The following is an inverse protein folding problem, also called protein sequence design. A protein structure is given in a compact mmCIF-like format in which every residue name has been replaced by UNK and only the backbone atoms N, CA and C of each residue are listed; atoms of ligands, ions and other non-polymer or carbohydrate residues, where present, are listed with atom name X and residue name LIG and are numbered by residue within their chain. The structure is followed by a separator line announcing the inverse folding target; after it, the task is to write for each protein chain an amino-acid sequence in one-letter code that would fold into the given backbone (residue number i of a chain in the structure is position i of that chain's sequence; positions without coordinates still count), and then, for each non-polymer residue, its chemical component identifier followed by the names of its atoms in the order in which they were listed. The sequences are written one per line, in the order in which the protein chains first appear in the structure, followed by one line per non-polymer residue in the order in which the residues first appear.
data_IF_205527538911
#
_entry.id   IF_205527538911
#
_cell.length_a   1.000
_cell.length_b   1.000
_cell.length_c   1.000
_cell.angle_alpha   90.00
_cell.angle_beta   90.00
_cell.angle_gamma   90.00
#
_symmetry.space_group_name_H-M   'P 1'
#
loop_
_entity.id
_entity.type
_entity.pdbx_description
1 polymer ?
#
# COMPACT_ATOMS: atom_id res chain seq x y z
N UNK A 1 -18.23 8.81 28.78
CA UNK A 1 -16.92 8.27 29.64
C UNK A 1 -15.83 7.95 28.48
N UNK A 2 -15.02 8.06 28.33
CA UNK A 2 -13.87 7.95 27.34
C UNK A 2 -13.33 6.30 28.16
N UNK A 3 -14.25 5.31 27.26
CA UNK A 3 -13.81 3.91 27.90
C UNK A 3 -12.95 3.21 26.43
N UNK A 4 -11.62 2.38 26.67
CA UNK A 4 -10.53 1.99 26.16
C UNK A 4 -11.73 0.86 25.40
N UNK A 5 -11.17 0.17 24.40
CA UNK A 5 -11.94 -0.79 23.94
C UNK A 5 -11.68 -2.10 24.44
N UNK A 6 -12.14 -3.25 24.49
CA UNK A 6 -11.91 -4.55 24.96
C UNK A 6 -10.92 -5.01 24.79
N UNK A 7 -9.70 -5.68 25.22
CA UNK A 7 -8.37 -5.93 25.00
C UNK A 7 -7.60 -4.70 24.96
N UNK A 8 -8.16 -3.53 25.41
CA UNK A 8 -6.65 -2.61 25.39
C UNK A 8 -5.42 -3.04 26.55
N UNK A 9 -6.14 -3.31 27.63
CA UNK A 9 -5.29 -3.81 28.72
C UNK A 9 -5.27 -5.34 29.26
N UNK A 10 -5.20 -6.12 28.33
CA UNK A 10 -5.50 -7.64 28.19
C UNK A 10 -3.74 -7.81 27.91
N UNK A 11 -2.55 -7.05 27.52
CA UNK A 11 -1.04 -7.32 27.35
C UNK A 11 -0.37 -5.55 27.93
N UNK A 12 0.61 -5.80 27.80
CA UNK A 12 1.53 -4.80 28.17
C UNK A 12 1.73 -4.12 26.69
N UNK A 13 1.61 -3.06 27.18
CA UNK A 13 1.37 -1.71 26.61
C UNK A 13 2.19 -0.48 27.00
N UNK A 14 2.93 -0.15 25.30
CA UNK A 14 4.50 0.88 25.78
C UNK A 14 3.96 2.07 25.34
N UNK A 15 3.32 3.12 26.33
CA UNK A 15 2.56 4.09 25.45
C UNK A 15 3.42 5.58 25.84
N UNK A 16 4.39 5.05 27.13
CA UNK A 16 4.99 6.50 27.57
C UNK A 16 5.86 7.16 26.57
N UNK A 17 5.50 8.24 26.25
CA UNK A 17 5.51 9.39 25.93
C UNK A 17 5.11 9.39 24.26
N UNK A 18 3.72 8.28 24.23
CA UNK A 18 3.34 7.80 22.54
C UNK A 18 1.84 8.84 22.88
N UNK A 19 1.47 8.29 21.58
CA UNK A 19 -0.21 8.89 21.45
C UNK A 19 -0.87 7.67 22.24
N UNK A 20 -1.72 7.53 22.64
CA UNK A 20 -2.42 6.49 23.12
C UNK A 20 -3.68 6.64 22.61
N UNK A 21 -4.22 8.10 22.81
CA UNK A 21 -5.51 7.54 21.99
C UNK A 21 -5.80 9.19 20.88
N UNK A 22 -6.76 9.21 20.40
CA UNK A 22 -7.58 10.66 19.80
C UNK A 22 -8.62 10.65 19.55
N UNK A 23 -9.45 11.60 20.09
CA UNK A 23 -10.88 11.59 19.94
C UNK A 23 -10.89 12.84 18.63
N UNK A 24 -12.09 12.52 18.10
CA UNK A 24 -12.48 13.35 16.94
C UNK A 24 -13.97 13.17 16.70
N UNK A 25 -14.32 14.30 15.79
CA UNK A 25 -16.02 14.09 15.18
C UNK A 25 -15.86 13.71 13.96
N UNK A 26 -16.79 13.22 13.59
CA UNK A 26 -16.92 13.36 11.55
C UNK A 26 -17.97 14.27 11.41
N UNK A 27 -18.13 14.48 10.10
CA UNK A 27 -19.19 15.23 9.38
C UNK A 27 -20.58 15.15 9.42
N UNK A 28 -20.87 13.51 9.67
CA UNK A 28 -21.79 13.19 10.22
C UNK A 28 -22.15 12.69 11.20
N UNK A 29 -21.81 13.13 12.09
CA UNK A 29 -21.59 13.18 13.69
C UNK A 29 -21.26 14.04 14.75
N UNK A 30 -21.88 14.66 15.41
CA UNK A 30 -21.85 15.61 16.80
C UNK A 30 -21.14 14.84 17.65
N UNK A 31 -21.36 13.47 17.86
CA UNK A 31 -20.76 12.70 18.90
C UNK A 31 -19.03 12.23 19.01
N UNK A 32 -18.76 12.12 19.97
CA UNK A 32 -17.20 11.52 19.61
C UNK A 32 -17.19 10.55 19.08
N UNK A 33 -16.48 10.40 18.22
CA UNK A 33 -15.32 9.08 18.14
C UNK A 33 -14.26 9.46 18.48
N UNK A 34 -13.37 7.88 18.75
CA UNK A 34 -11.98 7.75 19.18
C UNK A 34 -11.37 6.27 18.16
N UNK A 35 -9.70 7.10 18.72
CA UNK A 35 -8.98 5.70 18.12
C UNK A 35 -7.75 5.78 19.15
N UNK A 36 -8.03 4.43 19.52
CA UNK A 36 -6.65 4.16 20.33
C UNK A 36 -5.56 3.15 20.09
N UNK A 37 -4.23 3.53 20.56
CA UNK A 37 -2.94 2.86 19.89
C UNK A 37 -2.77 1.82 21.46
N UNK A 38 -1.94 0.70 20.38
CA UNK A 38 -1.45 0.07 21.71
C UNK A 38 0.02 -0.38 20.73
N UNK A 39 1.48 -0.28 21.71
CA UNK A 39 2.75 -0.02 21.12
C UNK A 39 3.49 -1.46 21.52
N UNK A 40 4.12 -1.96 20.38
CA UNK A 40 5.57 -2.83 20.98
C UNK A 40 6.59 -2.61 22.09
N UNK A 41 7.35 -3.17 22.48
CA UNK A 41 8.32 -2.92 23.51
C UNK A 41 9.59 -1.77 22.79
N UNK A 42 9.39 -1.70 21.26
CA UNK A 42 10.43 -1.15 20.45
C UNK A 42 9.88 0.35 20.07
N UNK A 43 8.08 0.12 20.42
CA UNK A 43 7.35 2.11 20.34
C UNK A 43 6.69 1.65 18.99
N UNK A 44 6.57 0.43 18.18
CA UNK A 44 5.68 0.92 16.97
C UNK A 44 3.99 0.25 17.24
N UNK A 45 3.10 0.52 16.54
CA UNK A 45 1.96 0.49 16.72
C UNK A 45 1.49 -0.84 16.73
N UNK A 46 1.65 -1.74 17.49
CA UNK A 46 0.83 -3.03 17.73
C UNK A 46 -1.08 -3.36 17.36
N UNK A 47 -1.57 -2.60 17.71
CA UNK A 47 -2.88 -2.37 17.59
C UNK A 47 -3.65 -1.38 17.72
N UNK A 48 -4.04 -0.94 16.62
CA UNK A 48 -5.29 0.32 16.71
C UNK A 48 -6.16 -0.30 17.11
N UNK A 49 -7.62 0.59 17.19
CA UNK A 49 -8.67 0.19 17.59
C UNK A 49 -9.08 1.50 17.00
N UNK A 50 -10.55 1.49 15.84
CA UNK A 50 -11.26 2.60 15.63
C UNK A 50 -12.95 2.93 16.11
N UNK A 51 -13.20 3.58 16.81
CA UNK A 51 -14.38 3.86 17.08
C UNK A 51 -15.11 5.01 16.22
N UNK A 52 -15.62 4.33 15.55
CA UNK A 52 -16.89 5.76 14.89
C UNK A 52 -17.95 5.69 15.35
N UNK A 53 -18.49 6.56 15.89
CA UNK A 53 -20.27 7.34 16.72
C UNK A 53 -20.90 6.83 15.50
N UNK A 54 -21.72 5.47 16.06
CA UNK A 54 -22.85 4.71 15.46
C UNK A 54 -22.14 3.60 14.80
N UNK A 55 -21.12 3.18 14.33
CA UNK A 55 -20.19 2.61 14.15
C UNK A 55 -20.08 1.62 14.61
N UNK A 56 -19.64 0.16 14.58
CA UNK A 56 -18.96 -1.35 15.22
C UNK A 56 -17.31 -0.75 14.62
N UNK A 57 -16.77 -1.43 16.00
CA UNK A 57 -15.44 -1.40 16.69
C UNK A 57 -14.54 -1.59 15.10
N UNK A 58 -13.25 -1.17 14.40
CA UNK A 58 -12.47 -2.02 13.64
C UNK A 58 -11.00 -1.70 14.17
N UNK A 59 -10.31 -2.78 14.41
CA UNK A 59 -9.56 -3.43 14.94
C UNK A 59 -8.54 -3.43 13.87
N UNK A 60 -6.61 -2.72 13.97
CA UNK A 60 -6.00 -3.04 13.44
C UNK A 60 -5.22 -3.86 13.57
N UNK A 61 -4.30 -4.31 13.75
CA UNK A 61 -2.77 -4.99 14.23
C UNK A 61 -2.10 -4.92 12.98
N UNK A 62 -0.81 -5.02 13.48
CA UNK A 62 0.37 -5.42 13.13
C UNK A 62 1.56 -5.57 13.51
N UNK A 63 2.40 -7.05 12.67
CA UNK A 63 3.54 -7.52 13.02
C UNK A 63 4.41 -7.58 12.14
N UNK A 64 5.68 -7.37 13.18
CA UNK A 64 6.74 -6.67 13.01
C UNK A 64 8.12 -7.80 12.50
N UNK A 65 8.52 -7.55 11.54
CA UNK A 65 10.29 -8.56 11.43
C UNK A 65 10.74 -7.68 12.89
N UNK A 66 12.35 -8.31 12.68
CA UNK A 66 13.52 -8.02 13.29
C UNK A 66 14.21 -6.58 13.38
N UNK A 67 13.79 -6.42 11.54
CA UNK A 67 14.52 -4.97 11.31
C UNK A 67 13.43 -3.76 10.80
N UNK A 68 12.25 -3.84 11.83
CA UNK A 68 11.15 -3.14 12.15
C UNK A 68 10.09 -2.32 10.92
N UNK A 69 10.05 -3.62 9.92
CA UNK A 69 9.25 -3.66 8.65
C UNK A 69 8.27 -4.47 9.11
N UNK A 70 7.04 -4.13 8.70
CA UNK A 70 5.79 -4.85 8.86
C UNK A 70 5.85 -6.08 8.00
N UNK A 71 5.73 -7.50 8.66
CA UNK A 71 6.02 -8.44 8.18
C UNK A 71 4.07 -9.03 7.74
N UNK A 72 3.20 -8.31 8.51
CA UNK A 72 1.92 -8.67 8.69
C UNK A 72 0.94 -7.42 9.19
N UNK A 73 -0.13 -7.66 8.35
CA UNK A 73 -1.28 -7.02 9.02
C UNK A 73 -3.00 -7.01 9.09
N UNK A 74 -3.51 -7.36 10.23
CA UNK A 74 -4.47 -8.26 10.61
C UNK A 74 -5.72 -6.98 10.42
N UNK A 75 -6.65 -6.71 9.72
CA UNK A 75 -7.69 -6.00 10.17
C UNK A 75 -8.96 -6.89 9.90
N UNK A 76 -9.56 -6.43 11.39
CA UNK A 76 -10.70 -6.74 12.17
C UNK A 76 -10.41 -8.13 12.34
N UNK A 77 -11.71 -8.93 12.76
CA UNK A 77 -12.33 -10.01 12.96
C UNK A 77 -13.35 -10.24 12.50
N UNK A 78 -14.05 -11.58 12.90
CA UNK A 78 -15.27 -11.73 11.84
C UNK A 78 -15.55 -11.61 10.21
N UNK A 79 -16.47 -11.03 10.01
CA UNK A 79 -17.13 -11.32 8.66
C UNK A 79 -16.78 -10.16 7.49
N UNK A 80 -15.98 -9.62 7.94
CA UNK A 80 -14.81 -8.68 7.40
C UNK A 80 -13.37 -8.78 7.66
N UNK A 81 -13.06 -9.64 8.53
CA UNK A 81 -11.80 -10.35 8.81
C UNK A 81 -10.82 -9.93 7.19
N UNK A 82 -9.60 -9.74 7.25
CA UNK A 82 -8.32 -9.49 6.13
C UNK A 82 -7.47 -9.50 6.92
N UNK A 83 -6.64 -10.18 6.03
CA UNK A 83 -4.95 -10.73 6.26
C UNK A 83 -3.51 -9.97 5.23
N UNK A 84 -3.24 -9.64 5.76
CA UNK A 84 -1.69 -9.82 4.58
C UNK A 84 -0.21 -9.89 4.93
N UNK A 85 0.26 -10.40 4.37
CA UNK A 85 1.47 -10.76 4.51
C UNK A 85 2.45 -10.16 3.62
N UNK A 86 3.47 -9.45 4.16
CA UNK A 86 4.69 -8.46 3.26
C UNK A 86 5.55 -9.24 3.69
N UNK A 87 6.32 -9.46 2.64
CA UNK A 87 7.98 -10.29 2.29
C UNK A 87 8.68 -9.01 1.49
N UNK A 88 10.19 -8.71 2.36
CA UNK A 88 10.91 -8.14 1.36
C UNK A 88 12.19 -8.55 0.91
N UNK A 89 12.97 -8.28 0.30
CA UNK A 89 14.47 -8.55 -0.44
C UNK A 89 15.68 -8.28 0.74
N UNK A 90 16.43 -8.73 0.39
CA UNK A 90 17.91 -8.79 1.40
C UNK A 90 17.94 -7.28 1.27
N UNK A 91 17.82 -6.07 0.17
CA UNK A 91 17.66 -4.78 0.61
C UNK A 91 16.27 -4.37 1.55
N UNK A 92 15.77 -4.79 2.35
CA UNK A 92 14.55 -4.46 3.22
C UNK A 92 13.42 -3.71 2.09
N UNK A 93 13.53 -3.86 0.59
CA UNK A 93 12.70 -3.12 -0.04
C UNK A 93 11.41 -4.55 -0.38
N UNK A 94 10.19 -3.66 -0.34
CA UNK A 94 8.38 -4.59 -0.60
C UNK A 94 9.26 -5.41 -1.77
N UNK A 95 8.70 -6.98 -1.35
CA UNK A 95 9.12 -7.68 -2.72
C UNK A 95 7.77 -8.57 -3.33
N UNK A 96 7.28 -8.65 -1.75
CA UNK A 96 5.56 -9.08 -2.09
C UNK A 96 4.45 -9.16 -1.37
N UNK A 97 3.70 -9.42 -2.04
CA UNK A 97 2.11 -8.83 -0.60
C UNK A 97 1.25 -10.22 -0.86
N UNK A 98 0.90 -10.76 0.09
CA UNK A 98 0.23 -11.61 -0.14
C UNK A 98 -1.60 -11.63 0.58
N UNK A 99 -2.45 -11.66 -0.05
CA UNK A 99 -3.82 -11.86 0.68
C UNK A 99 -3.95 -13.34 1.71
N UNK A 100 -4.66 -13.13 2.57
CA UNK A 100 -4.98 -14.46 3.25
C UNK A 100 -6.78 -14.94 3.22
N UNK A 101 -6.84 -16.13 2.55
CA UNK A 101 -8.47 -16.43 2.41
C UNK A 101 -8.68 -17.55 3.38
N UNK A 102 -7.83 -17.86 3.97
CA UNK A 102 -8.26 -18.81 5.53
C UNK A 102 -9.52 -18.39 6.39
N UNK A 103 -9.67 -18.88 7.06
CA UNK A 103 -10.31 -18.96 8.90
C UNK A 103 -9.53 -18.29 9.74
N UNK A 104 -10.31 -17.11 10.06
CA UNK A 104 -9.56 -16.40 10.83
C UNK A 104 -8.69 -16.72 12.24
N UNK A 105 -8.73 -17.49 12.88
CA UNK A 105 -8.17 -18.19 14.04
C UNK A 105 -7.15 -19.44 13.69
N UNK A 106 -6.56 -19.58 11.99
CA UNK A 106 -5.43 -20.20 11.58
C UNK A 106 -4.72 -19.29 10.88
N UNK A 107 -3.66 -19.88 10.65
CA UNK A 107 -2.28 -19.44 10.07
C UNK A 107 -1.33 -19.92 9.67
N UNK A 108 -2.03 -20.73 8.21
CA UNK A 108 -1.49 -22.06 7.35
C UNK A 108 -0.93 -21.02 6.86
N UNK A 109 0.02 -21.16 5.83
CA UNK A 109 0.78 -20.78 4.79
C UNK A 109 -0.05 -21.33 3.73
N UNK A 110 -0.34 -22.19 3.42
CA UNK A 110 -1.55 -22.74 2.24
C UNK A 110 -2.44 -21.92 1.71
N UNK A 111 -3.26 -20.68 3.00
CA UNK A 111 -4.38 -20.22 2.96
C UNK A 111 -4.30 -18.73 2.29
N UNK A 112 -2.90 -18.41 1.99
CA UNK A 112 -2.10 -16.95 1.15
C UNK A 112 -1.78 -17.53 0.19
N UNK A 113 -2.54 -16.57 -0.33
CA UNK A 113 -2.78 -16.69 -2.27
C UNK A 113 -1.62 -14.57 -2.79
N UNK A 114 -0.83 -15.43 -3.14
CA UNK A 114 -0.20 -13.82 -4.21
C UNK A 114 -0.76 -12.62 -4.53
N UNK A 115 -1.10 -11.80 -3.95
CA UNK A 115 -1.71 -10.44 -4.78
C UNK A 115 -0.83 -9.65 -5.55
N UNK A 116 0.40 -9.16 -4.64
CA UNK A 116 1.14 -8.26 -5.49
C UNK A 116 2.49 -8.42 -5.55
N UNK A 117 3.49 -8.68 -6.66
CA UNK A 117 5.44 -8.95 -6.75
C UNK A 117 5.81 -7.40 -7.32
N UNK A 118 7.11 -7.18 -6.59
CA UNK A 118 7.45 -5.97 -6.88
C UNK A 118 9.09 -6.37 -7.65
N UNK A 119 9.75 -5.83 -8.49
CA UNK A 119 10.87 -5.46 -8.90
C UNK A 119 11.64 -4.13 -8.92
N UNK A 120 13.11 -4.07 -8.41
CA UNK A 120 13.80 -2.65 -8.70
C UNK A 120 14.78 -2.83 -9.19
N UNK A 121 15.36 -1.65 -9.63
CA UNK A 121 16.74 -1.87 -10.24
C UNK A 121 17.96 -1.98 -9.21
N UNK A 122 18.86 -1.66 -9.87
CA UNK A 122 20.14 -1.20 -9.08
C UNK A 122 20.13 -0.20 -8.14
N UNK A 123 19.30 1.04 -8.56
CA UNK A 123 19.20 2.05 -8.25
C UNK A 123 18.14 2.18 -7.04
N UNK A 124 17.71 0.84 -6.63
CA UNK A 124 15.95 0.68 -6.05
C UNK A 124 15.12 1.92 -6.59
N UNK A 125 15.08 2.24 -7.91
CA UNK A 125 13.42 2.37 -8.32
C UNK A 125 12.78 0.98 -8.40
N UNK A 126 11.82 1.06 -8.43
CA UNK A 126 10.63 0.08 -8.72
C UNK A 126 10.62 -0.22 -10.58
N UNK A 127 10.72 -0.98 -11.02
CA UNK A 127 10.60 -1.63 -12.44
C UNK A 127 9.36 -1.98 -12.50
N UNK A 128 9.44 -2.72 -11.98
CA UNK A 128 8.04 -3.91 -12.12
C UNK A 128 6.47 -4.11 -11.28
N UNK A 129 6.15 -3.93 -10.98
CA UNK A 129 4.44 -3.89 -10.08
C UNK A 129 3.60 -5.59 -11.31
N UNK A 130 3.71 -6.59 -10.07
CA UNK A 130 2.73 -7.37 -11.03
C UNK A 130 1.67 -8.04 -10.06
N UNK A 131 0.49 -7.87 -10.71
CA UNK A 131 -0.71 -8.06 -10.38
C UNK A 131 -0.49 -9.98 -10.28
N UNK A 132 -0.49 -10.83 -8.80
CA UNK A 132 -0.45 -11.66 -9.28
C UNK A 132 -1.71 -12.77 -9.70
N UNK A 133 -2.86 -11.88 -9.40
CA UNK A 133 -4.24 -12.53 -10.12
C UNK A 133 -4.38 -11.37 -10.97
N UNK A 134 -4.25 -12.51 -12.16
CA UNK A 134 -4.99 -11.80 -13.56
C UNK A 134 -4.35 -11.12 -14.59
N UNK A 135 -2.96 -11.33 -15.01
CA UNK A 135 -1.71 -10.70 -15.83
C UNK A 135 -2.06 -9.12 -15.82
N UNK A 136 -2.32 -8.44 -14.50
CA UNK A 136 -2.43 -7.13 -14.62
C UNK A 136 -1.36 -6.37 -14.29
N UNK A 137 -0.70 -5.56 -14.39
CA UNK A 137 0.98 -5.44 -13.98
C UNK A 137 1.37 -4.20 -14.76
N UNK A 138 2.18 -3.69 -14.03
CA UNK A 138 3.31 -2.12 -15.02
C UNK A 138 4.49 -2.37 -14.65
N UNK A 139 5.16 -1.90 -15.68
CA UNK A 139 6.88 -1.63 -15.86
C UNK A 139 7.25 0.07 -16.10
N UNK A 140 7.93 0.54 -15.35
CA UNK A 140 8.97 1.58 -15.49
C UNK A 140 10.10 0.90 -15.92
N UNK A 141 10.40 2.41 -16.64
CA UNK A 141 11.43 2.84 -17.29
C UNK A 141 12.36 3.85 -16.96
N UNK A 142 13.75 4.11 -16.59
CA UNK A 142 14.56 5.42 -16.00
C UNK A 142 15.76 5.70 -17.01
N UNK A 143 15.72 6.95 -16.81
CA UNK A 143 17.05 7.27 -17.63
C UNK A 143 18.39 7.40 -16.40
N UNK A 144 19.47 7.68 -16.94
CA UNK A 144 20.64 7.53 -15.97
C UNK A 144 20.44 8.39 -14.67
N UNK A 145 19.44 9.49 -15.02
CA UNK A 145 19.21 10.36 -13.49
C UNK A 145 18.01 10.12 -13.00
N UNK A 146 17.38 9.04 -12.83
CA UNK A 146 16.48 8.35 -12.28
C UNK A 146 15.16 9.16 -12.55
N UNK A 147 14.89 9.39 -13.73
CA UNK A 147 13.56 9.85 -14.49
C UNK A 147 13.16 8.87 -14.75
N UNK A 148 11.48 9.02 -14.74
CA UNK A 148 11.01 8.00 -15.56
C UNK A 148 10.44 8.42 -16.61
N UNK A 149 11.20 7.43 -17.87
CA UNK A 149 11.30 7.50 -19.43
C UNK A 149 10.12 6.88 -20.32
N UNK A 150 9.76 5.76 -19.49
CA UNK A 150 8.12 4.96 -20.45
C UNK A 150 8.05 4.37 -19.05
N UNK A 151 6.96 3.82 -19.15
CA UNK A 151 5.49 3.46 -18.40
C UNK A 151 4.67 2.49 -19.35
N UNK A 152 4.73 1.09 -19.19
CA UNK A 152 3.82 -0.31 -19.68
C UNK A 152 2.76 -0.66 -18.64
N UNK A 153 1.55 -0.99 -18.86
CA UNK A 153 0.60 -1.67 -18.76
C UNK A 153 0.76 -2.95 -19.48
N UNK A 154 0.94 -4.19 -18.44
CA UNK A 154 1.50 -5.91 -18.55
C UNK A 154 0.08 -5.73 -20.15
N UNK A 155 -1.24 -5.60 -20.14
CA UNK A 155 -2.65 -5.44 -20.82
C UNK A 155 -2.35 -4.55 -22.23
N UNK A 156 -0.91 -4.14 -22.15
CA UNK A 156 -0.82 -2.90 -23.33
C UNK A 156 -2.02 -1.51 -23.44
N UNK A 157 -2.58 -1.46 -22.31
CA UNK A 157 -4.02 -0.78 -22.47
C UNK A 157 -3.67 0.56 -22.40
N UNK A 158 -2.37 0.35 -22.08
CA UNK A 158 -1.77 2.24 -21.56
C UNK A 158 -0.12 2.00 -21.48
N UNK A 159 0.66 3.36 -22.03
CA UNK A 159 1.86 2.46 -22.50
C UNK A 159 1.85 4.35 -22.67
N UNK A 160 3.23 5.35 -21.88
CA UNK A 160 3.71 6.14 -22.06
C UNK A 160 5.16 6.10 -22.39
N UNK A 161 5.96 7.61 -23.26
CA UNK A 161 6.88 7.83 -23.47
C UNK A 161 7.38 9.18 -23.04
N UNK A 162 8.49 9.36 -22.39
CA UNK A 162 8.89 10.77 -21.98
C UNK A 162 10.51 10.69 -21.97
N UNK A 163 10.28 12.25 -22.78
CA UNK A 163 11.44 12.60 -23.14
C UNK A 163 12.00 14.12 -22.52
N UNK A 164 12.97 14.59 -21.99
CA UNK A 164 13.11 15.51 -20.93
C UNK A 164 14.30 16.21 -21.30
N UNK A 165 14.16 17.76 -21.40
CA UNK A 165 15.08 18.67 -21.50
C UNK A 165 15.98 18.33 -20.61
N UNK A 166 17.35 19.34 -20.72
CA UNK A 166 18.36 19.21 -19.55
C UNK A 166 17.98 19.78 -18.47
N UNK A 167 16.94 20.85 -18.24
CA UNK A 167 16.79 21.36 -16.94
C UNK A 167 15.49 20.00 -16.53
N UNK A 168 14.92 18.64 -16.97
CA UNK A 168 14.42 18.05 -15.95
C UNK A 168 12.77 18.60 -16.71
N UNK A 169 12.15 19.34 -17.40
CA UNK A 169 11.73 19.38 -18.25
C UNK A 169 11.15 18.45 -19.07
N UNK A 170 9.65 17.92 -19.02
CA UNK A 170 8.89 17.01 -20.22
C UNK A 170 9.23 17.31 -21.30
N UNK A 171 10.31 17.30 -22.31
CA UNK A 171 9.99 17.40 -23.65
C UNK A 171 9.02 17.48 -24.76
N UNK A 172 8.80 15.82 -24.26
CA UNK A 172 7.96 15.23 -25.70
C UNK A 172 7.12 13.87 -24.22
N UNK A 173 5.66 13.60 -24.74
CA UNK A 173 5.16 12.62 -24.22
C UNK A 173 4.30 12.30 -25.52
N UNK A 174 4.53 10.70 -25.71
CA UNK A 174 4.31 9.97 -26.55
C UNK A 174 3.11 8.44 -25.54
N UNK A 175 1.72 9.03 -26.09
CA UNK A 175 1.08 7.78 -25.51
C UNK A 175 0.45 6.90 -26.42
N UNK A 176 0.25 5.61 -26.33
CA UNK A 176 -0.12 4.41 -26.56
C UNK A 176 -1.12 3.87 -26.00
N UNK A 177 -1.63 2.71 -27.10
CA UNK A 177 -2.32 1.35 -26.59
C UNK A 177 -4.12 1.35 -26.29
N UNK A 178 -4.49 0.60 -26.17
CA UNK A 178 -5.42 -0.45 -26.67
C UNK A 178 -6.50 0.27 -25.65
N UNK A 179 -6.59 1.31 -24.23
CA UNK A 179 -7.71 1.80 -24.21
C UNK A 179 -8.69 2.80 -24.33
N UNK A 180 -9.83 1.43 -24.58
CA UNK A 180 -11.17 1.93 -25.35
C UNK A 180 -10.86 2.86 -26.66
N UNK A 181 -10.03 1.86 -27.12
CA UNK A 181 -9.37 2.88 -28.87
C UNK A 181 -9.30 4.32 -28.87
N UNK A 182 -8.82 4.96 -27.91
CA UNK A 182 -8.69 5.81 -27.51
C UNK A 182 -7.39 6.57 -27.79
N UNK A 183 -6.50 5.67 -28.16
CA UNK A 183 -5.04 5.77 -28.66
C UNK A 183 -5.05 5.64 -30.09
N UNK A 184 -5.38 6.24 -30.91
CA UNK A 184 -5.45 5.99 -32.56
C UNK A 184 -3.96 5.07 -32.85
N UNK A 185 -4.25 3.80 -33.78
CA UNK A 185 -3.28 3.21 -33.76
C UNK A 185 -2.18 3.48 -35.21
N UNK A 186 -1.75 5.45 -34.97
CA UNK A 186 -1.34 5.68 -36.19
C UNK A 186 -1.46 7.37 -35.78
N UNK A 187 -0.45 7.26 -34.82
CA UNK A 187 0.75 8.20 -34.75
C UNK A 187 1.21 9.05 -33.30
N UNK A 188 2.34 9.19 -32.76
CA UNK A 188 2.96 9.79 -32.00
C UNK A 188 1.91 11.06 -31.81
N UNK A 189 1.37 10.84 -30.35
CA UNK A 189 0.30 12.34 -30.06
C UNK A 189 1.69 12.99 -28.96
N UNK A 190 2.18 13.70 -30.05
CA UNK A 190 3.77 14.29 -29.28
C UNK A 190 2.85 15.99 -28.96
N UNK A 191 2.24 16.27 -27.71
CA UNK A 191 2.47 17.09 -26.99
C UNK A 191 3.37 17.77 -26.70
N UNK A 192 3.79 18.47 -27.91
CA UNK A 192 4.95 19.30 -27.42
C UNK A 192 4.70 21.19 -26.54
N UNK A 193 4.81 21.11 -25.18
CA UNK A 193 5.13 22.18 -24.76
C UNK A 193 5.99 23.23 -24.93
N UNK A 194 6.25 24.39 -26.16
CA UNK A 194 6.76 25.11 -25.95
C UNK A 194 6.38 26.01 -24.88
N UNK A 195 8.07 26.20 -24.29
CA UNK A 195 7.68 27.33 -22.98
C UNK A 195 8.96 28.67 -23.47
#
# INVERSE_FOLDING_TARGET
MFTPPNGYYDMPNYTKGRLAATAFRTRQSENWSYKYYRYDERGRVKTMWQMIDGLDVKTVSHEYNSQDMVKRLNYNIGADFKRYRYRYDIAGRLQSVDTYEGPENTDDSLYYTGFAGYQYNANSAMEVEDFLTGFTGTSLGYDNRGRIISYYSHNSEFIYNLSYLKNSNVQQLGLNGSYRDNFANTGRSCLQVYL
#
